data_IF_069301252330
#
_entry.id   IF_069301252330
#
_cell.length_a   1.000
_cell.length_b   1.000
_cell.length_c   1.000
_cell.angle_alpha   90.00
_cell.angle_beta   90.00
_cell.angle_gamma   90.00
#
_symmetry.space_group_name_H-M   'P 1'
#
loop_
_entity.id
_entity.type
_entity.pdbx_description
1 polymer ?
#
# COMPACT_ATOMS: atom_id res chain seq x y z
N UNK A 1 9.01 -31.96 37.81
CA UNK A 1 8.35 -31.78 37.63
C UNK A 1 8.53 -30.05 36.99
N UNK A 2 9.27 -30.09 35.82
CA UNK A 2 10.00 -29.15 35.26
C UNK A 2 9.50 -28.82 33.57
N UNK A 3 9.16 -29.70 33.13
CA UNK A 3 9.01 -29.99 31.81
C UNK A 3 7.39 -29.38 31.57
N UNK A 4 6.76 -29.43 32.19
CA UNK A 4 5.05 -29.06 32.15
C UNK A 4 5.02 -27.35 31.46
N UNK A 5 5.92 -26.75 31.80
CA UNK A 5 5.78 -25.12 31.79
C UNK A 5 6.13 -24.79 30.56
N UNK A 6 7.26 -25.14 29.88
CA UNK A 6 7.90 -24.76 28.74
C UNK A 6 6.92 -25.15 27.48
N UNK A 7 5.94 -26.23 27.65
CA UNK A 7 4.96 -26.50 26.24
C UNK A 7 3.90 -25.07 26.32
N UNK A 8 3.45 -24.34 27.09
CA UNK A 8 2.73 -23.78 27.44
C UNK A 8 2.92 -22.70 26.80
N UNK A 9 4.39 -21.79 26.96
CA UNK A 9 4.71 -20.88 26.45
C UNK A 9 5.07 -20.86 25.01
N UNK A 10 5.48 -21.89 24.52
CA UNK A 10 5.43 -22.23 22.77
C UNK A 10 3.72 -21.61 22.03
N UNK A 11 2.69 -22.33 23.05
CA UNK A 11 1.70 -22.20 22.32
C UNK A 11 1.12 -20.64 22.51
N UNK A 12 1.46 -19.98 23.51
CA UNK A 12 0.82 -18.65 24.05
C UNK A 12 1.86 -17.78 22.66
N UNK A 13 2.88 -17.80 21.69
CA UNK A 13 3.69 -17.11 21.13
C UNK A 13 3.40 -17.45 19.41
N UNK A 14 2.90 -18.85 19.59
CA UNK A 14 2.13 -18.97 18.42
C UNK A 14 0.83 -18.54 17.77
N UNK A 15 0.39 -18.48 18.77
CA UNK A 15 -1.38 -18.05 18.81
C UNK A 15 -1.22 -16.28 18.88
N UNK A 16 -0.44 -15.38 19.31
CA UNK A 16 -0.05 -13.97 19.14
C UNK A 16 0.54 -14.13 17.55
N UNK A 17 1.24 -14.57 17.19
CA UNK A 17 1.72 -14.53 15.33
C UNK A 17 1.34 -14.68 14.77
N UNK A 18 0.09 -16.03 14.68
CA UNK A 18 -1.47 -16.29 14.22
C UNK A 18 -2.12 -14.92 14.13
N UNK A 19 -2.42 -14.10 14.89
CA UNK A 19 -3.00 -13.58 15.33
C UNK A 19 -3.30 -12.33 14.84
N UNK A 20 -1.38 -11.87 14.73
CA UNK A 20 -1.41 -10.33 13.99
C UNK A 20 -1.13 -10.70 12.66
N UNK A 21 -0.71 -11.81 11.83
CA UNK A 21 -0.90 -12.24 10.41
C UNK A 21 -2.46 -12.36 10.10
N UNK A 22 -3.70 -12.48 10.96
CA UNK A 22 -4.73 -12.48 10.21
C UNK A 22 -6.00 -11.52 10.59
N UNK A 23 -4.84 -10.18 11.11
CA UNK A 23 -6.22 -8.99 10.72
C UNK A 23 -6.31 -8.58 8.93
N UNK A 24 -6.77 -8.44 8.69
CA UNK A 24 -7.67 -8.18 7.17
C UNK A 24 -7.62 -6.59 7.00
N UNK A 25 -6.46 -6.64 5.34
CA UNK A 25 -5.85 -5.49 5.06
C UNK A 25 -7.52 -4.42 5.56
N UNK A 26 -6.73 -2.98 6.26
CA UNK A 26 -7.45 -1.91 6.33
C UNK A 26 -8.02 -0.88 5.38
N UNK A 27 -8.85 -1.01 4.46
CA UNK A 27 -9.82 -0.52 3.26
C UNK A 27 -10.51 1.02 4.14
N UNK A 28 -9.27 1.83 3.47
CA UNK A 28 -10.15 3.35 3.44
C UNK A 28 -10.67 3.77 2.21
N UNK A 29 -11.43 5.02 2.79
CA UNK A 29 -12.14 5.90 1.07
C UNK A 29 -10.94 6.59 0.73
N UNK A 30 -11.46 7.25 -0.34
CA UNK A 30 -9.99 7.99 -1.10
C UNK A 30 -10.22 9.37 -0.28
N UNK A 31 -9.29 9.99 -0.20
CA UNK A 31 -8.57 11.76 0.70
C UNK A 31 -8.35 10.81 1.93
N UNK A 32 -8.46 9.69 1.99
CA UNK A 32 -7.61 9.13 3.41
C UNK A 32 -6.46 9.60 3.16
N UNK A 33 -5.46 10.23 4.09
CA UNK A 33 -4.15 10.46 4.00
C UNK A 33 -3.63 9.10 4.68
N UNK A 34 -2.47 8.47 3.54
CA UNK A 34 -1.24 7.41 4.47
C UNK A 34 -0.30 7.58 4.59
N UNK A 35 0.06 7.99 6.07
CA UNK A 35 1.09 8.28 6.56
C UNK A 35 2.33 6.77 6.81
N UNK A 36 3.37 7.25 5.94
CA UNK A 36 4.52 6.14 5.38
C UNK A 36 5.56 7.09 6.64
N UNK A 37 6.06 7.04 7.92
CA UNK A 37 7.11 8.04 8.49
C UNK A 37 7.11 9.41 8.44
N UNK A 38 8.01 10.12 7.24
CA UNK A 38 7.78 11.34 6.97
C UNK A 38 6.67 12.18 5.65
N UNK A 39 6.64 10.69 5.44
CA UNK A 39 5.61 10.81 3.62
C UNK A 39 4.43 11.12 3.87
N UNK A 40 3.33 11.41 3.17
CA UNK A 40 2.16 11.06 3.47
C UNK A 40 1.60 11.08 1.84
N UNK A 41 1.08 9.96 1.54
CA UNK A 41 -0.11 9.61 0.64
C UNK A 41 -1.37 9.65 0.42
N UNK A 42 -2.27 10.65 -0.49
CA UNK A 42 -3.26 10.42 -0.54
C UNK A 42 -4.08 10.29 -1.98
N UNK A 43 -4.65 9.45 -1.84
CA UNK A 43 -5.09 9.30 -2.93
C UNK A 43 -6.66 10.38 -3.93
N UNK A 44 -6.16 11.53 -4.64
CA UNK A 44 -7.28 12.43 -4.50
C UNK A 44 -7.81 12.39 -5.81
N UNK A 45 -7.86 11.86 -6.92
CA UNK A 45 -8.52 10.95 -7.92
C UNK A 45 -8.03 10.07 -8.19
N UNK A 46 -9.55 8.91 -8.53
CA UNK A 46 -9.43 7.84 -9.22
C UNK A 46 -10.55 8.06 -10.38
N UNK A 47 -10.43 7.64 -11.78
CA UNK A 47 -10.88 7.41 -13.10
C UNK A 47 -10.92 6.06 -13.38
N UNK A 48 -12.29 5.37 -13.49
CA UNK A 48 -12.24 4.49 -14.36
C UNK A 48 -12.58 4.57 -15.77
N UNK A 49 -12.18 4.03 -16.52
CA UNK A 49 -12.42 3.89 -18.05
C UNK A 49 -12.18 2.29 -18.64
N UNK A 50 -12.89 2.06 -19.70
CA UNK A 50 -12.87 1.17 -20.40
C UNK A 50 -11.55 0.79 -21.10
N UNK A 51 -11.09 -0.25 -21.03
CA UNK A 51 -9.73 -0.65 -21.64
C UNK A 51 -9.96 -2.27 -22.88
N UNK A 52 -8.73 -2.62 -23.55
CA UNK A 52 -8.86 -3.55 -24.61
C UNK A 52 -9.37 -4.97 -24.03
N UNK A 53 -8.24 -4.83 -22.39
CA UNK A 53 -7.98 -5.97 -21.40
C UNK A 53 -8.72 -6.01 -20.36
N UNK A 54 -10.09 -4.87 -20.00
CA UNK A 54 -10.58 -4.56 -18.98
C UNK A 54 -10.90 -3.27 -18.88
N UNK A 55 -10.73 -3.08 -17.65
CA UNK A 55 -10.90 -1.95 -16.94
C UNK A 55 -9.64 -0.30 -16.52
N UNK A 56 -9.31 0.11 -17.29
CA UNK A 56 -7.94 0.96 -16.79
C UNK A 56 -8.36 1.98 -16.01
N UNK A 57 -7.29 1.91 -14.87
CA UNK A 57 -8.04 2.81 -13.57
C UNK A 57 -6.87 3.82 -13.58
N UNK A 58 -7.14 5.44 -13.96
CA UNK A 58 -5.87 6.38 -13.57
C UNK A 58 -6.59 7.29 -12.46
N UNK A 59 -5.22 7.11 -11.68
CA UNK A 59 -5.26 7.58 -10.21
C UNK A 59 -3.98 8.43 -10.11
N UNK A 60 -4.74 9.20 -9.40
CA UNK A 60 -3.87 10.47 -8.97
C UNK A 60 -3.63 10.96 -7.49
N UNK A 61 -2.39 10.38 -7.07
CA UNK A 61 -1.74 10.91 -6.05
C UNK A 61 -1.11 11.67 -5.30
N UNK A 62 -1.62 12.20 -4.52
CA UNK A 62 -0.46 13.25 -3.91
C UNK A 62 0.52 12.67 -3.09
N UNK A 63 1.61 13.44 -3.25
CA UNK A 63 2.66 12.77 -2.17
C UNK A 63 2.88 14.36 -1.01
N UNK A 64 3.54 14.39 -0.05
CA UNK A 64 3.29 15.69 1.15
C UNK A 64 4.83 14.90 1.17
N UNK A 65 5.57 15.86 1.47
CA UNK A 65 7.61 15.40 2.03
C UNK A 65 7.44 16.08 3.40
N UNK A 66 6.72 15.30 4.27
CA UNK A 66 7.63 16.23 5.23
C UNK A 66 8.70 15.87 6.48
N UNK A 67 9.05 15.36 6.04
CA UNK A 67 10.99 15.24 6.13
C UNK A 67 11.46 16.43 6.46
N UNK A 68 12.38 16.74 7.58
CA UNK A 68 13.37 17.91 7.30
C UNK A 68 14.18 18.33 6.45
N UNK A 69 14.91 16.85 5.80
CA UNK A 69 16.31 16.80 4.66
C UNK A 69 16.58 15.76 4.03
N UNK A 70 15.65 14.62 4.30
CA UNK A 70 15.34 13.65 3.08
C UNK A 70 14.34 13.89 1.67
N UNK A 71 15.39 13.91 0.83
CA UNK A 71 14.39 13.89 -0.36
C UNK A 71 13.45 12.56 -0.69
N UNK A 72 12.27 12.62 -1.00
CA UNK A 72 11.67 10.95 -1.16
C UNK A 72 11.66 10.94 -2.78
N UNK A 73 12.05 9.65 -3.31
CA UNK A 73 12.24 8.90 -4.60
C UNK A 73 11.23 8.81 -4.89
N UNK A 74 9.59 9.24 -5.10
CA UNK A 74 8.96 8.64 -5.56
C UNK A 74 9.19 7.61 -7.27
N UNK A 75 9.06 6.17 -7.02
CA UNK A 75 8.71 5.42 -8.46
C UNK A 75 7.07 4.60 -8.94
N UNK A 76 6.88 4.33 -9.88
CA UNK A 76 5.45 3.90 -9.94
C UNK A 76 5.23 2.15 -9.41
N UNK A 77 6.45 2.07 -9.47
CA UNK A 77 6.51 0.31 -8.79
C UNK A 77 6.07 -0.13 -7.14
N UNK A 78 6.14 1.43 -6.80
CA UNK A 78 5.99 1.43 -5.21
C UNK A 78 4.38 1.52 -4.80
N UNK A 79 3.26 1.35 -5.96
CA UNK A 79 1.87 0.98 -5.93
C UNK A 79 1.40 -0.15 -6.60
N UNK A 80 0.52 -1.26 -5.97
CA UNK A 80 -0.29 -1.34 -6.76
C UNK A 80 -1.60 -2.21 -6.79
N UNK A 81 -2.35 -2.25 -7.43
CA UNK A 81 -3.81 -2.11 -7.18
C UNK A 81 -4.25 -3.72 -7.00
N UNK A 82 -4.91 -4.64 -5.96
CA UNK A 82 -5.66 -5.69 -5.89
C UNK A 82 -7.18 -5.83 -6.29
N UNK A 83 -7.40 -6.86 -6.05
CA UNK A 83 -9.17 -7.33 -6.29
C UNK A 83 -9.07 -8.20 -5.56
N UNK A 84 -10.97 -8.45 -5.18
CA UNK A 84 -11.55 -9.48 -4.33
C UNK A 84 -10.71 -10.88 -3.94
N UNK A 85 -10.23 -11.30 -4.95
CA UNK A 85 -9.91 -12.49 -5.76
C UNK A 85 -8.49 -12.34 -4.73
N UNK A 86 -7.76 -11.34 -4.34
CA UNK A 86 -5.92 -11.45 -3.98
C UNK A 86 -5.40 -11.23 -5.53
N UNK A 87 -5.80 -10.79 -6.33
CA UNK A 87 -4.82 -10.68 -7.86
C UNK A 87 -4.16 -9.12 -7.50
N UNK A 88 -2.92 -9.22 -7.81
CA UNK A 88 -2.58 -8.06 -7.94
C UNK A 88 -1.93 -7.39 -9.41
N UNK A 89 -2.15 -6.32 -9.13
CA UNK A 89 -1.89 -5.48 -10.72
C UNK A 89 -0.80 -4.77 -10.43
N UNK A 90 0.20 -4.53 -11.39
CA UNK A 90 1.01 -3.23 -11.18
C UNK A 90 0.90 -2.15 -11.99
N UNK A 91 1.10 -1.01 -11.69
CA UNK A 91 1.22 -0.12 -12.71
C UNK A 91 1.61 -0.21 -14.00
N UNK A 92 1.03 0.54 -15.06
CA UNK A 92 1.17 0.11 -16.76
C UNK A 92 2.38 1.51 -16.77
N UNK A 93 2.39 2.31 -16.05
CA UNK A 93 3.43 3.66 -16.44
C UNK A 93 4.66 3.40 -15.46
N UNK A 94 5.98 3.82 -16.01
CA UNK A 94 6.90 3.83 -15.34
C UNK A 94 7.21 5.41 -14.84
N UNK A 95 6.76 5.88 -14.27
CA UNK A 95 6.83 7.47 -13.50
C UNK A 95 7.74 7.48 -12.62
N UNK A 96 8.71 8.44 -12.39
CA UNK A 96 9.53 7.97 -11.77
C UNK A 96 9.65 9.96 -11.22
N UNK A 97 9.93 10.56 -9.91
CA UNK A 97 10.54 12.01 -9.57
C UNK A 97 10.95 11.76 -8.22
N UNK A 98 11.97 12.64 -8.19
CA UNK A 98 11.85 13.18 -6.95
C UNK A 98 11.23 14.23 -6.41
N UNK A 99 11.10 14.43 -5.16
CA UNK A 99 10.56 15.27 -3.96
C UNK A 99 11.19 15.74 -2.89
N UNK A 100 11.49 16.92 -2.84
CA UNK A 100 12.26 17.97 -1.87
C UNK A 100 11.89 17.83 -0.54
N UNK A 101 12.66 18.15 0.38
CA UNK A 101 11.69 18.30 1.73
C UNK A 101 11.01 19.25 1.77
N UNK A 102 10.17 19.04 2.22
CA UNK A 102 8.65 20.28 2.77
C UNK A 102 8.01 20.42 1.66
N UNK A 103 8.21 19.49 0.46
CA UNK A 103 7.38 19.50 -0.77
C UNK A 103 5.95 18.69 -1.01
N UNK A 104 5.01 18.96 -1.95
CA UNK A 104 4.09 18.76 -2.38
C UNK A 104 4.04 18.21 -4.23
N UNK A 105 3.88 16.66 -4.19
CA UNK A 105 3.26 17.00 -5.67
C UNK A 105 2.10 15.89 -6.10
N UNK A 106 1.32 16.05 -6.92
CA UNK A 106 0.68 14.83 -7.68
C UNK A 106 1.49 14.32 -9.05
N UNK A 107 0.96 13.13 -8.53
CA UNK A 107 1.33 11.59 -10.05
C UNK A 107 0.46 11.14 -9.91
N UNK A 108 0.39 10.76 -11.52
CA UNK A 108 -0.67 9.82 -12.30
C UNK A 108 0.15 8.54 -12.53
N UNK A 109 -0.85 7.50 -11.95
CA UNK A 109 -0.61 6.02 -12.35
C UNK A 109 -1.40 5.92 -12.77
N UNK A 110 -1.67 4.75 -13.68
CA UNK A 110 -2.33 4.03 -14.43
C UNK A 110 -2.17 2.42 -14.38
N UNK A 111 -3.74 1.84 -14.29
CA UNK A 111 -3.32 0.40 -13.84
C UNK A 111 -4.45 -0.13 -15.43
N UNK A 112 -4.45 -1.09 -15.58
CA UNK A 112 -5.15 -2.21 -16.32
C UNK A 112 -5.16 -3.33 -15.73
N UNK A 113 -6.53 -3.48 -15.54
CA UNK A 113 -7.27 -4.43 -14.79
C UNK A 113 -8.39 -5.61 -15.63
N UNK A 114 -8.23 -6.96 -15.92
CA UNK A 114 -8.74 -7.51 -16.22
C UNK A 114 -10.41 -7.18 -16.08
N UNK A 115 -11.18 -7.54 -16.86
CA UNK A 115 -13.01 -7.91 -17.16
C UNK A 115 -13.33 -9.03 -15.62
N UNK A 116 -13.61 -7.90 -14.72
CA UNK A 116 -14.48 -8.35 -13.59
C UNK A 116 -13.67 -8.75 -12.60
N UNK A 117 -12.02 -7.74 -12.27
CA UNK A 117 -11.69 -7.49 -11.24
C UNK A 117 -12.69 -7.07 -10.60
N UNK A 118 -12.90 -7.09 -9.16
CA UNK A 118 -13.96 -7.00 -8.47
C UNK A 118 -13.47 -6.20 -7.30
N UNK A 119 -13.98 -4.76 -6.81
CA UNK A 119 -13.51 -4.01 -5.34
C UNK A 119 -11.89 -3.67 -5.64
N UNK A 120 -11.35 -3.20 -6.49
CA UNK A 120 -10.21 -3.03 -6.94
C UNK A 120 -9.80 -1.82 -5.39
N UNK A 121 -8.93 -2.08 -4.92
CA UNK A 121 -7.76 -1.30 -3.64
C UNK A 121 -6.38 -0.81 -4.31
N UNK A 122 -6.35 0.41 -4.60
CA UNK A 122 -4.68 0.70 -4.36
C UNK A 122 -3.65 0.52 -3.22
N UNK A 123 -3.13 0.26 -3.22
CA UNK A 123 -1.97 0.09 -2.37
C UNK A 123 -0.59 0.35 -2.50
N UNK A 124 0.28 0.92 -1.42
CA UNK A 124 1.90 1.95 -1.24
C UNK A 124 2.53 0.72 -0.46
N UNK A 125 3.47 0.62 -1.23
CA UNK A 125 4.64 -0.52 -1.29
C UNK A 125 5.85 -0.15 -1.21
N UNK A 126 6.68 0.37 0.14
CA UNK A 126 7.66 0.94 -0.48
C UNK A 126 8.94 -0.33 -0.08
N UNK A 127 8.44 -1.15 0.00
CA UNK A 127 9.76 -2.75 0.00
C UNK A 127 10.07 -2.33 1.46
N UNK A 128 11.52 -3.43 1.88
CA UNK A 128 11.96 -3.45 3.12
C UNK A 128 12.79 -1.87 3.61
N UNK A 129 12.93 -0.95 2.62
CA UNK A 129 14.09 -0.07 2.61
C UNK A 129 14.06 1.17 3.78
N UNK A 130 12.34 1.04 4.40
CA UNK A 130 11.85 1.67 5.84
C UNK A 130 12.29 1.50 6.94
N UNK A 131 13.32 1.29 7.22
CA UNK A 131 14.62 1.02 8.51
C UNK A 131 14.28 -0.17 9.53
N UNK A 132 13.04 -0.85 9.29
CA UNK A 132 12.53 -1.61 10.06
C UNK A 132 11.84 -2.87 9.13
N UNK A 133 12.40 -4.20 9.44
CA UNK A 133 11.28 -5.57 8.58
C UNK A 133 9.74 -5.65 9.04
N UNK A 134 9.39 -5.18 10.29
CA UNK A 134 8.04 -5.00 11.48
C UNK A 134 7.27 -3.53 10.88
N UNK A 135 8.08 -2.96 10.36
CA UNK A 135 6.93 -1.70 9.81
C UNK A 135 6.56 -1.87 8.49
N UNK A 136 7.40 -2.35 7.08
CA UNK A 136 7.43 -3.25 6.05
C UNK A 136 5.77 -3.74 6.29
N UNK A 137 5.27 -4.51 7.11
CA UNK A 137 3.96 -5.35 7.29
C UNK A 137 3.48 -4.59 8.06
N UNK A 138 3.41 -3.27 8.23
CA UNK A 138 2.12 -2.80 9.15
C UNK A 138 1.49 -1.65 7.73
N UNK A 139 2.77 -1.00 7.32
CA UNK A 139 2.26 -0.10 6.12
C UNK A 139 1.95 -0.75 4.87
N UNK A 140 1.76 -2.06 4.39
CA UNK A 140 1.19 -2.84 3.53
C UNK A 140 -0.01 -3.37 3.73
N UNK A 141 -0.95 -3.10 4.86
CA UNK A 141 -1.89 -3.42 5.24
C UNK A 141 -2.73 -2.35 4.71
N UNK A 142 -3.09 -1.05 4.96
CA UNK A 142 -3.63 0.10 4.32
C UNK A 142 -4.03 0.10 2.60
N UNK A 143 -4.95 -0.07 2.50
CA UNK A 143 -5.34 0.10 0.95
C UNK A 143 -6.61 1.16 0.64
N UNK A 144 -6.45 1.99 -0.66
CA UNK A 144 -7.77 2.96 -0.72
C UNK A 144 -8.53 2.41 -1.44
N UNK A 145 -9.86 2.27 -1.20
CA UNK A 145 -11.31 1.65 -2.69
C UNK A 145 -10.52 2.59 -3.52
N UNK A 146 -11.24 2.25 -4.71
CA UNK A 146 -11.13 2.59 -6.51
C UNK A 146 -12.43 2.95 -6.87
N UNK A 147 -13.78 2.35 -5.69
CA UNK A 147 -14.79 1.90 -6.69
C UNK A 147 -15.37 2.49 -6.16
#
# INVERSE_FOLDING_TARGET
>A
MVFRLAALAVVFTSIAAYAHASAAPMVVPRGTAIRHDDFIFTVVRAKRSPSFQGDRYSVVVRIDNHALRVPYQWSDSIVFVSDAAGNRYAAQSKGECELPPGASRNVRVDFDLPRGAARPVLHFWDGVLMGDLFDGVAYARVGVRLY
#
